data_IF_566535446025
#
_entry.id   IF_566535446025
#
_cell.length_a   1.000
_cell.length_b   1.000
_cell.length_c   1.000
_cell.angle_alpha   90.00
_cell.angle_beta   90.00
_cell.angle_gamma   90.00
#
_symmetry.space_group_name_H-M   'P 1'
#
loop_
_entity.id
_entity.type
_entity.pdbx_description
1 polymer ?
#
# COMPACT_ATOMS: atom_id res chain seq x y z
N UNK A 1 -43.86 34.40 -62.93
CA UNK A 1 -43.36 33.60 -62.69
C UNK A 1 -42.52 34.18 -61.72
N UNK A 2 -42.62 35.01 -61.02
CA UNK A 2 -41.42 34.93 -59.85
C UNK A 2 -42.24 34.91 -58.31
N UNK A 3 -43.27 34.48 -58.36
CA UNK A 3 -44.35 34.67 -57.25
C UNK A 3 -44.22 33.07 -56.85
N UNK A 4 -44.22 32.10 -57.50
CA UNK A 4 -44.56 30.70 -57.52
C UNK A 4 -42.78 29.89 -56.84
N UNK A 5 -41.88 30.46 -57.28
CA UNK A 5 -40.52 30.06 -56.67
C UNK A 5 -40.46 30.57 -55.18
N UNK A 6 -40.89 32.00 -54.78
CA UNK A 6 -41.03 32.26 -53.16
C UNK A 6 -41.87 31.27 -52.48
N UNK A 7 -43.34 30.68 -52.42
CA UNK A 7 -43.81 29.96 -51.92
C UNK A 7 -43.30 28.41 -51.83
N UNK A 8 -42.45 27.71 -52.96
CA UNK A 8 -41.90 26.44 -52.84
C UNK A 8 -40.83 26.48 -51.39
N UNK A 9 -39.71 27.77 -51.51
CA UNK A 9 -38.61 28.09 -50.24
C UNK A 9 -39.26 28.21 -49.22
N UNK A 10 -40.54 28.63 -48.52
CA UNK A 10 -41.03 28.72 -47.42
C UNK A 10 -42.01 27.73 -47.54
N UNK A 11 -42.14 26.79 -48.14
CA UNK A 11 -42.60 25.35 -47.60
C UNK A 11 -41.81 24.67 -47.67
N UNK A 12 -40.82 24.16 -48.16
CA UNK A 12 -39.40 23.83 -47.56
C UNK A 12 -38.86 23.71 -46.46
N UNK A 13 -39.14 25.26 -45.76
CA UNK A 13 -38.59 25.83 -44.47
C UNK A 13 -39.37 25.17 -43.46
N UNK A 14 -40.93 25.04 -43.77
CA UNK A 14 -41.55 24.58 -42.82
C UNK A 14 -41.86 22.76 -42.65
N UNK A 15 -41.21 22.32 -43.16
CA UNK A 15 -40.98 20.55 -43.45
C UNK A 15 -40.30 20.17 -42.62
N UNK A 16 -38.83 20.54 -42.14
CA UNK A 16 -37.85 20.50 -41.51
C UNK A 16 -38.53 20.06 -40.04
N UNK A 17 -38.90 18.60 -39.99
CA UNK A 17 -38.30 18.62 -38.50
C UNK A 17 -37.59 19.14 -37.33
N UNK A 18 -38.13 19.88 -37.03
CA UNK A 18 -37.15 20.45 -35.40
C UNK A 18 -36.66 19.17 -34.89
N UNK A 19 -35.44 18.97 -35.76
CA UNK A 19 -34.75 17.72 -35.18
C UNK A 19 -33.72 18.19 -34.27
N UNK A 20 -34.20 17.85 -32.74
CA UNK A 20 -33.59 17.73 -31.80
C UNK A 20 -32.52 19.00 -31.78
N UNK A 21 -32.44 20.06 -30.97
CA UNK A 21 -31.39 20.83 -30.59
C UNK A 21 -30.58 19.72 -30.13
N UNK A 22 -29.57 18.91 -30.34
CA UNK A 22 -28.38 18.35 -29.70
C UNK A 22 -28.18 19.62 -28.93
N UNK A 23 -28.87 19.01 -27.56
CA UNK A 23 -28.31 19.25 -26.33
C UNK A 23 -27.07 18.82 -26.11
N UNK A 24 -26.19 19.57 -26.65
CA UNK A 24 -24.17 19.93 -26.30
C UNK A 24 -24.86 19.85 -24.97
N UNK A 25 -25.02 18.62 -24.57
CA UNK A 25 -24.35 18.23 -22.99
C UNK A 25 -22.65 18.26 -23.17
N UNK A 26 -22.89 19.93 -22.23
CA UNK A 26 -21.04 20.77 -21.96
C UNK A 26 -20.86 19.34 -21.29
N UNK A 27 -19.84 18.50 -22.08
CA UNK A 27 -19.12 17.41 -21.02
C UNK A 27 -18.21 18.14 -19.70
N UNK A 28 -18.77 18.62 -18.78
CA UNK A 28 -18.12 19.18 -17.73
C UNK A 28 -17.34 18.24 -16.92
N UNK A 29 -16.02 18.87 -17.54
CA UNK A 29 -15.11 18.19 -17.17
C UNK A 29 -15.53 18.82 -15.86
N UNK A 30 -15.39 17.60 -14.97
CA UNK A 30 -15.38 17.61 -13.56
C UNK A 30 -14.20 17.91 -13.04
N UNK A 31 -13.56 19.10 -12.56
CA UNK A 31 -12.45 19.56 -12.59
C UNK A 31 -12.23 19.08 -11.40
N UNK A 32 -11.20 17.91 -11.11
CA UNK A 32 -11.23 17.36 -9.43
C UNK A 32 -10.25 18.87 -8.72
N UNK A 33 -11.15 18.76 -7.27
CA UNK A 33 -10.63 19.73 -6.67
C UNK A 33 -9.71 19.14 -5.60
N UNK A 34 -8.60 20.39 -5.54
CA UNK A 34 -7.83 20.02 -3.87
C UNK A 34 -8.22 20.90 -2.83
N UNK A 35 -8.67 19.97 -1.76
CA UNK A 35 -9.42 20.96 -0.79
C UNK A 35 -8.11 20.61 0.33
N UNK A 36 -7.50 21.49 0.64
CA UNK A 36 -6.76 21.86 1.82
C UNK A 36 -7.33 21.54 3.00
N UNK A 37 -6.62 20.72 3.80
CA UNK A 37 -7.08 21.15 5.43
C UNK A 37 -6.58 21.95 6.03
N UNK A 38 -7.68 22.23 6.91
CA UNK A 38 -7.76 24.56 7.70
C UNK A 38 -8.60 24.04 8.85
N UNK A 39 -8.69 22.74 9.14
CA UNK A 39 -9.40 22.57 10.42
C UNK A 39 -8.90 22.86 11.75
N UNK A 40 -10.21 23.44 12.52
CA UNK A 40 -9.79 24.14 14.00
C UNK A 40 -10.58 22.81 15.22
N UNK A 41 -11.21 22.28 14.65
CA UNK A 41 -12.33 21.20 15.59
C UNK A 41 -11.81 19.67 14.87
N UNK A 42 -10.83 19.41 14.36
CA UNK A 42 -10.94 18.09 13.83
C UNK A 42 -11.64 17.55 13.36
N UNK A 43 -13.02 17.84 12.53
CA UNK A 43 -14.11 17.09 11.96
C UNK A 43 -13.75 16.41 10.36
N UNK A 44 -13.75 15.94 9.78
CA UNK A 44 -13.60 15.80 8.43
C UNK A 44 -14.10 15.86 7.73
N UNK A 45 -15.75 15.88 8.63
CA UNK A 45 -17.20 15.75 7.52
C UNK A 45 -17.64 17.29 7.99
N UNK A 46 -16.73 18.48 8.51
CA UNK A 46 -17.30 19.36 8.77
C UNK A 46 -16.60 20.47 7.13
N UNK A 47 -17.86 20.88 6.30
CA UNK A 47 -17.21 21.90 5.42
C UNK A 47 -16.11 23.20 5.54
N UNK A 48 -16.00 23.31 6.85
CA UNK A 48 -15.28 24.81 7.54
C UNK A 48 -13.91 23.93 7.67
N UNK A 49 -13.79 22.54 7.30
CA UNK A 49 -12.20 21.98 8.11
C UNK A 49 -11.39 21.85 6.74
N UNK A 50 -12.14 22.49 5.39
CA UNK A 50 -11.59 22.83 3.83
C UNK A 50 -11.50 23.60 3.33
N UNK A 51 -10.52 24.01 2.97
CA UNK A 51 -9.95 25.52 1.92
C UNK A 51 -11.47 25.93 1.01
N UNK A 52 -11.85 24.82 0.31
CA UNK A 52 -13.20 24.71 -0.80
C UNK A 52 -14.16 25.26 -0.14
N UNK A 53 -14.23 25.11 1.30
CA UNK A 53 -15.59 25.24 1.76
C UNK A 53 -16.99 23.77 1.53
N UNK A 54 -16.00 22.53 1.07
CA UNK A 54 -16.69 21.75 0.75
C UNK A 54 -16.01 20.48 1.30
N UNK A 55 -16.26 19.31 1.86
CA UNK A 55 -15.48 18.22 2.16
C UNK A 55 -15.33 17.36 1.02
N UNK A 56 -14.15 16.74 0.59
CA UNK A 56 -13.51 15.85 -0.48
C UNK A 56 -14.30 15.06 -0.53
N UNK A 57 -14.01 14.74 -1.91
CA UNK A 57 -15.92 13.73 -2.93
C UNK A 57 -14.67 12.78 -3.35
N UNK A 58 -15.40 12.01 -4.59
CA UNK A 58 -14.76 11.15 -5.33
C UNK A 58 -13.93 11.91 -6.55
N UNK A 59 -12.39 11.73 -6.46
CA UNK A 59 -11.44 11.86 -7.58
C UNK A 59 -11.14 13.49 -7.11
N UNK A 60 -11.11 13.97 -5.66
CA UNK A 60 -10.39 14.91 -5.45
C UNK A 60 -9.17 13.93 -4.77
N UNK A 61 -7.84 15.26 -4.97
CA UNK A 61 -7.42 14.93 -3.52
C UNK A 61 -7.13 16.01 -2.56
N UNK A 62 -7.37 15.27 -1.22
CA UNK A 62 -7.49 15.66 -0.30
C UNK A 62 -6.12 15.75 0.20
N UNK A 63 -5.68 17.53 0.87
CA UNK A 63 -3.86 17.51 1.35
C UNK A 63 -4.13 18.41 3.04
N UNK A 64 -3.31 17.66 3.59
CA UNK A 64 -2.74 17.94 4.45
C UNK A 64 -1.23 19.07 4.71
N UNK A 65 -1.04 20.02 4.47
CA UNK A 65 0.27 20.94 3.86
C UNK A 65 0.56 21.16 5.20
N UNK A 66 0.14 21.00 6.84
CA UNK A 66 1.01 21.58 8.10
C UNK A 66 1.12 22.89 8.21
N UNK A 67 0.86 23.72 7.05
CA UNK A 67 0.95 25.38 6.58
C UNK A 67 -0.32 25.78 7.33
N UNK A 68 -1.35 25.41 7.07
CA UNK A 68 -2.64 25.98 7.22
C UNK A 68 -3.65 25.24 8.30
N UNK A 69 -2.78 23.58 8.76
CA UNK A 69 -3.49 23.54 9.91
C UNK A 69 -2.36 21.95 10.26
N UNK A 70 -2.45 22.34 11.96
CA UNK A 70 -1.69 20.74 11.68
C UNK A 70 -3.14 20.14 12.80
N UNK A 71 -3.88 20.63 13.05
CA UNK A 71 -4.88 19.91 13.90
C UNK A 71 -5.53 18.36 12.98
N UNK A 72 -5.30 17.62 14.25
CA UNK A 72 -5.79 16.28 14.23
C UNK A 72 -6.98 16.19 13.50
N UNK A 73 -7.00 14.50 12.56
CA UNK A 73 -8.54 14.70 12.18
C UNK A 73 -9.18 13.06 13.24
N UNK A 74 -10.07 13.59 13.61
CA UNK A 74 -10.26 12.70 14.85
C UNK A 74 -12.07 12.61 14.28
N UNK A 75 -12.79 13.22 13.69
CA UNK A 75 -14.00 12.97 14.28
C UNK A 75 -14.53 13.12 12.69
N UNK A 76 -15.67 11.95 12.23
CA UNK A 76 -16.59 12.10 10.96
C UNK A 76 -15.29 11.05 10.12
N UNK A 77 -14.94 10.41 10.84
CA UNK A 77 -13.47 9.49 10.04
C UNK A 77 -14.18 8.20 8.74
N UNK A 78 -14.91 7.75 9.10
CA UNK A 78 -16.31 6.80 8.33
C UNK A 78 -16.42 7.68 6.99
N UNK A 79 -16.15 7.67 6.36
CA UNK A 79 -16.22 8.03 4.52
C UNK A 79 -16.51 7.18 3.34
N UNK A 80 -17.10 5.34 3.91
CA UNK A 80 -16.75 4.99 3.16
C UNK A 80 -18.12 4.89 2.04
N UNK A 81 -17.57 4.23 0.44
CA UNK A 81 -18.10 4.98 -0.55
C UNK A 81 -16.98 5.94 -1.25
N UNK A 82 -16.39 6.89 -0.71
CA UNK A 82 -15.43 7.91 -0.82
C UNK A 82 -13.83 7.26 -1.74
N UNK A 83 -14.17 7.61 -3.17
CA UNK A 83 -12.78 6.89 -3.88
C UNK A 83 -11.94 8.18 -4.20
N UNK A 84 -10.95 8.44 -3.12
CA UNK A 84 -10.32 10.26 -3.58
C UNK A 84 -9.10 9.98 -5.20
N UNK A 85 -9.09 10.63 -5.83
CA UNK A 85 -7.45 10.44 -6.43
C UNK A 85 -6.40 10.00 -5.37
N UNK A 86 -6.05 11.32 -4.57
CA UNK A 86 -5.14 11.07 -3.47
C UNK A 86 -5.23 11.67 -2.15
N UNK A 87 -4.73 10.99 -1.10
CA UNK A 87 -4.43 11.25 0.14
C UNK A 87 -3.12 12.28 0.49
N UNK A 88 -3.05 12.92 0.68
CA UNK A 88 -1.27 13.58 0.80
C UNK A 88 -1.10 14.01 1.45
N UNK A 89 -0.09 13.83 2.47
CA UNK A 89 0.49 14.61 3.90
C UNK A 89 1.96 14.88 3.70
N UNK A 90 1.92 16.26 3.86
CA UNK A 90 3.15 16.99 3.55
C UNK A 90 4.21 16.77 5.22
N UNK A 91 5.52 16.33 5.00
CA UNK A 91 5.98 16.82 6.03
C UNK A 91 6.27 17.27 7.39
N UNK A 92 5.39 18.98 7.21
CA UNK A 92 5.02 19.61 8.07
C UNK A 92 4.12 19.75 9.05
N UNK A 93 3.33 18.17 8.47
CA UNK A 93 1.84 18.28 9.29
C UNK A 93 2.39 17.40 10.38
N UNK A 94 1.89 17.44 11.55
CA UNK A 94 2.23 17.06 12.74
C UNK A 94 0.76 16.10 13.35
N UNK A 95 -0.37 16.71 12.64
CA UNK A 95 -1.82 15.90 13.47
C UNK A 95 -1.69 14.54 13.31
N UNK A 96 -2.61 13.74 13.87
CA UNK A 96 -2.75 12.57 13.38
C UNK A 96 -4.06 12.78 12.61
N UNK A 97 -4.30 11.72 11.61
CA UNK A 97 -5.41 11.21 10.88
C UNK A 97 -6.11 9.84 11.16
N UNK A 98 -6.79 9.84 12.37
CA UNK A 98 -7.75 9.01 12.77
C UNK A 98 -7.15 8.48 13.94
N UNK A 99 -7.72 7.34 14.63
CA UNK A 99 -7.68 6.71 15.94
C UNK A 99 -7.21 5.42 16.20
N UNK A 100 -6.48 5.16 17.31
CA UNK A 100 -6.85 3.78 17.22
C UNK A 100 -8.38 2.86 17.54
N UNK A 101 -8.70 1.52 16.62
CA UNK A 101 -9.94 1.76 16.69
C UNK A 101 -10.61 2.24 15.75
N UNK A 102 -10.51 3.39 15.12
CA UNK A 102 -11.36 4.70 14.89
C UNK A 102 -10.85 4.90 13.38
N UNK A 103 -9.99 4.66 12.55
CA UNK A 103 -9.25 4.86 11.37
C UNK A 103 -10.37 5.78 10.56
N UNK A 104 -9.57 6.36 9.35
CA UNK A 104 -9.90 6.83 8.44
C UNK A 104 -10.33 5.69 7.38
N UNK A 105 -11.59 5.86 6.65
CA UNK A 105 -12.16 4.69 5.92
C UNK A 105 -12.67 5.12 4.91
N UNK A 106 -11.88 5.03 4.15
CA UNK A 106 -12.00 5.77 2.36
C UNK A 106 -11.18 4.83 1.69
N UNK A 107 -11.46 4.94 0.45
CA UNK A 107 -10.48 4.78 -0.66
C UNK A 107 -9.99 5.45 -1.76
N UNK A 108 -8.25 5.45 -1.80
CA UNK A 108 -7.90 6.50 -2.18
C UNK A 108 -6.04 5.79 -2.20
N UNK A 109 -5.00 6.40 -3.13
CA UNK A 109 -4.12 6.57 -3.22
C UNK A 109 -3.43 7.59 -2.34
N UNK A 110 -2.23 7.00 -1.32
CA UNK A 110 -2.12 7.67 -0.07
C UNK A 110 -0.64 7.90 -0.05
N UNK A 111 -0.36 9.00 0.22
CA UNK A 111 1.06 9.59 -0.01
C UNK A 111 1.08 10.12 2.13
N UNK A 112 1.80 9.11 2.71
CA UNK A 112 2.17 10.20 4.26
C UNK A 112 3.43 10.45 4.29
N UNK A 113 3.58 11.46 4.65
CA UNK A 113 5.17 12.42 4.94
C UNK A 113 5.22 12.66 6.10
N UNK A 114 4.08 13.22 6.62
CA UNK A 114 3.60 13.81 8.22
C UNK A 114 4.14 13.34 9.09
N UNK A 115 4.52 13.57 10.37
CA UNK A 115 4.99 13.15 11.55
C UNK A 115 3.90 12.50 12.39
N UNK A 116 2.94 13.02 12.56
CA UNK A 116 1.80 12.45 12.92
C UNK A 116 1.42 10.89 12.93
N UNK A 117 0.67 9.78 13.40
CA UNK A 117 0.53 8.92 13.14
C UNK A 117 -0.91 8.83 11.82
N UNK A 118 -1.03 7.78 11.09
CA UNK A 118 -2.19 7.55 10.12
C UNK A 118 -2.70 6.22 10.66
N UNK A 119 -3.78 6.10 10.93
CA UNK A 119 -5.05 5.28 11.19
C UNK A 119 -5.53 5.34 9.70
N UNK A 120 -5.28 4.15 8.99
CA UNK A 120 -5.98 4.11 7.34
C UNK A 120 -6.71 2.75 7.21
N UNK A 121 -8.38 2.87 6.59
CA UNK A 121 -8.86 1.74 6.44
C UNK A 121 -9.38 1.90 4.66
N UNK A 122 -9.12 1.00 4.37
CA UNK A 122 -9.99 0.69 2.89
C UNK A 122 -10.80 -0.25 2.25
N UNK A 123 -12.03 -0.18 1.96
CA UNK A 123 -13.01 -1.12 1.65
C UNK A 123 -13.01 -1.54 0.18
N UNK A 124 -12.30 -0.67 -0.87
CA UNK A 124 -12.66 -0.84 -2.26
C UNK A 124 -11.62 -1.35 -3.04
N UNK A 125 -11.10 -1.04 -3.83
CA UNK A 125 -10.25 -1.08 -5.04
C UNK A 125 -8.64 -0.72 -4.75
N UNK A 126 -7.88 -1.11 -5.22
CA UNK A 126 -6.20 -1.67 -5.04
C UNK A 126 -6.25 -0.27 -4.72
N UNK A 127 -5.24 -0.54 -2.91
CA UNK A 127 -5.00 0.78 -2.22
C UNK A 127 -3.54 0.41 -2.51
N UNK A 128 -2.81 1.83 -2.78
CA UNK A 128 -1.16 2.17 -2.89
C UNK A 128 -0.93 2.50 -1.57
N UNK A 129 -0.66 2.68 -0.29
CA UNK A 129 0.07 3.25 0.25
C UNK A 129 1.74 3.52 0.60
N UNK A 130 1.78 4.86 0.35
CA UNK A 130 3.70 5.34 0.12
C UNK A 130 3.93 5.91 1.71
N UNK A 131 4.47 6.04 2.03
CA UNK A 131 5.00 6.49 3.23
C UNK A 131 6.88 6.56 3.69
N UNK A 132 6.71 8.12 3.90
CA UNK A 132 8.08 8.54 4.02
C UNK A 132 7.95 9.48 5.19
N UNK A 133 7.63 9.04 6.31
CA UNK A 133 7.71 9.95 7.42
C UNK A 133 8.41 9.68 8.52
N UNK A 134 8.69 10.61 8.78
CA UNK A 134 9.92 10.79 10.20
C UNK A 134 9.09 10.39 11.93
N UNK A 135 8.04 9.87 11.72
CA UNK A 135 8.11 8.99 12.67
C UNK A 135 8.45 7.41 12.71
N UNK A 136 9.14 6.98 13.89
CA UNK A 136 9.67 5.82 14.01
C UNK A 136 8.83 4.88 14.70
N UNK A 137 7.63 5.09 15.18
CA UNK A 137 6.46 4.76 15.93
C UNK A 137 5.81 4.67 15.48
N UNK A 138 4.83 4.85 14.76
CA UNK A 138 3.32 4.87 14.31
C UNK A 138 3.20 5.40 12.89
N UNK A 139 3.70 5.59 12.34
CA UNK A 139 4.02 6.50 11.33
C UNK A 139 2.50 6.09 10.51
N UNK A 140 2.00 4.78 10.02
CA UNK A 140 0.66 4.15 9.20
C UNK A 140 0.51 3.12 9.99
N UNK A 141 -0.79 2.80 10.92
CA UNK A 141 -1.39 1.67 10.79
C UNK A 141 -2.47 1.10 9.94
N UNK A 142 -2.72 0.31 9.44
CA UNK A 142 -3.16 -0.29 8.05
C UNK A 142 -4.14 -1.19 8.40
N UNK A 143 -5.30 -0.76 7.62
CA UNK A 143 -6.36 -1.71 8.62
C UNK A 143 -7.64 -2.16 7.04
N UNK A 144 -8.25 -3.10 6.83
CA UNK A 144 -9.27 -3.34 5.96
C UNK A 144 -9.32 -4.95 5.16
N UNK A 145 -10.61 -4.95 4.69
CA UNK A 145 -10.46 -6.33 4.48
C UNK A 145 -10.73 -6.11 2.93
N UNK A 146 -10.80 -5.33 2.36
CA UNK A 146 -10.70 -4.80 0.58
C UNK A 146 -9.85 -5.22 -0.19
N UNK A 147 -9.80 -4.66 -1.18
CA UNK A 147 -8.57 -5.20 -2.32
C UNK A 147 -6.82 -5.11 -1.74
N UNK A 148 -6.51 -5.94 -2.59
CA UNK A 148 -4.80 -6.13 -2.42
C UNK A 148 -4.44 -4.58 -1.79
N UNK A 149 -3.46 -4.32 -0.86
CA UNK A 149 -2.92 -3.08 -0.43
C UNK A 149 -1.42 -3.30 -1.11
N UNK A 150 -1.04 -2.07 -1.43
CA UNK A 150 0.31 -2.34 -2.30
C UNK A 150 1.16 -1.06 -1.43
N UNK A 151 2.02 -1.60 -0.07
CA UNK A 151 2.52 -0.97 0.49
C UNK A 151 4.19 -0.67 0.27
N UNK A 152 4.73 0.76 0.39
CA UNK A 152 5.54 1.32 -0.25
C UNK A 152 6.03 2.06 1.01
N UNK A 153 7.33 1.84 2.04
CA UNK A 153 7.96 1.68 3.09
C UNK A 153 9.64 2.82 2.79
N UNK A 154 9.30 3.93 2.17
CA UNK A 154 11.09 5.03 2.54
C UNK A 154 11.14 5.20 3.87
N UNK A 155 10.60 5.37 4.39
CA UNK A 155 10.73 6.04 5.74
C UNK A 155 9.65 5.83 6.93
N UNK A 156 9.73 5.34 8.09
CA UNK A 156 9.08 5.21 8.92
C UNK A 156 8.47 3.77 9.54
N UNK A 157 7.66 4.03 10.58
CA UNK A 157 7.27 2.48 11.12
C UNK A 157 5.21 2.41 10.61
N UNK A 158 5.68 1.17 9.54
CA UNK A 158 4.21 0.48 9.02
C UNK A 158 3.74 -0.42 9.88
N UNK A 159 2.39 -0.41 10.40
CA UNK A 159 2.04 -1.87 10.33
C UNK A 159 0.77 -1.99 9.63
N UNK A 160 0.69 -3.46 8.93
CA UNK A 160 0.06 -3.73 8.64
C UNK A 160 -1.06 -4.98 9.52
N UNK A 161 -1.86 -4.58 9.92
CA UNK A 161 -3.14 -4.84 11.17
C UNK A 161 -3.59 -6.68 10.48
N UNK A 162 -3.88 -7.15 11.81
CA UNK A 162 -4.14 -8.52 12.09
C UNK A 162 -5.78 -8.51 11.45
N UNK A 163 -6.24 -7.50 11.12
CA UNK A 163 -7.50 -7.40 9.84
C UNK A 163 -7.91 -7.26 8.68
N UNK A 164 -6.49 -6.78 8.17
CA UNK A 164 -5.97 -6.57 6.70
C UNK A 164 -6.08 -8.02 6.30
N UNK A 165 -6.61 -8.36 5.01
CA UNK A 165 -6.72 -9.64 4.41
C UNK A 165 -6.10 -9.46 3.35
N UNK A 166 -6.05 -8.71 2.17
CA UNK A 166 -5.31 -8.48 1.34
C UNK A 166 -4.00 -7.87 1.25
N UNK A 167 -2.80 -8.08 1.58
CA UNK A 167 -1.79 -7.76 0.78
C UNK A 167 -0.86 -8.30 -0.30
N UNK A 168 -1.15 -7.14 -1.28
CA UNK A 168 -0.37 -7.72 -2.83
C UNK A 168 1.07 -7.57 -2.97
N UNK A 169 1.54 -6.05 -2.14
CA UNK A 169 2.70 -6.22 -2.38
C UNK A 169 3.24 -5.43 -1.06
N UNK A 170 4.52 -5.60 -0.45
CA UNK A 170 5.56 -4.64 0.44
C UNK A 170 6.79 -4.47 -0.12
N UNK A 171 7.03 -3.44 0.10
CA UNK A 171 8.48 -2.48 -1.30
C UNK A 171 8.32 -1.65 0.38
N UNK A 172 10.02 -2.40 0.78
CA UNK A 172 10.90 -1.95 2.03
C UNK A 172 12.06 -1.31 1.57
N UNK A 173 12.48 0.26 1.37
CA UNK A 173 13.42 0.93 0.38
C UNK A 173 14.38 1.48 0.91
N UNK A 174 14.16 1.66 2.69
CA UNK A 174 15.39 2.68 2.77
C UNK A 174 15.73 1.64 4.25
N UNK A 175 16.65 2.45 4.91
CA UNK A 175 17.60 1.80 6.49
C UNK A 175 16.53 2.12 7.27
N UNK A 176 15.62 3.28 7.15
CA UNK A 176 14.83 3.73 8.61
C UNK A 176 13.40 3.26 8.13
N UNK A 177 13.15 2.48 6.83
CA UNK A 177 11.93 1.95 7.14
C UNK A 177 11.74 0.56 8.24
N UNK A 178 10.59 0.63 8.69
CA UNK A 178 10.62 -0.27 9.54
C UNK A 178 8.74 -1.41 9.26
N UNK A 179 8.76 -2.48 8.95
CA UNK A 179 7.49 -3.13 8.38
C UNK A 179 7.20 -3.67 9.33
N UNK A 180 6.01 -4.06 10.15
CA UNK A 180 5.30 -5.10 10.64
C UNK A 180 4.28 -5.62 9.65
N UNK A 181 4.05 -7.04 9.75
CA UNK A 181 3.15 -7.81 9.51
C UNK A 181 2.22 -8.71 10.49
N UNK A 182 1.41 -7.95 11.19
CA UNK A 182 0.62 -9.04 12.02
C UNK A 182 0.41 -9.85 11.31
N UNK A 183 -0.25 -11.36 12.17
CA UNK A 183 -0.43 -12.40 11.86
C UNK A 183 -2.24 -12.02 12.21
N UNK A 184 -2.79 -13.07 10.76
CA UNK A 184 -3.93 -13.13 10.58
C UNK A 184 -4.55 -14.31 10.21
N UNK A 185 -5.00 -15.05 10.86
CA UNK A 185 -5.44 -16.61 10.81
C UNK A 185 -4.30 -16.94 9.06
N UNK A 186 -5.21 -17.10 8.10
CA UNK A 186 -4.63 -18.07 6.95
C UNK A 186 -4.62 -16.95 5.86
N UNK A 187 -4.26 -15.15 5.91
CA UNK A 187 -4.23 -14.77 5.14
C UNK A 187 -2.77 -14.78 4.59
N UNK A 188 -2.12 -14.18 3.51
CA UNK A 188 -1.11 -14.71 2.69
C UNK A 188 -0.62 -12.71 2.51
N UNK A 189 0.68 -12.82 2.11
CA UNK A 189 1.35 -11.67 1.21
C UNK A 189 1.75 -11.94 -0.03
N UNK A 190 1.64 -11.30 -0.98
CA UNK A 190 1.42 -11.95 -2.90
C UNK A 190 3.00 -11.72 -2.76
N UNK A 191 3.55 -10.44 -2.48
CA UNK A 191 5.06 -9.96 -2.87
C UNK A 191 5.89 -9.64 -1.61
N UNK A 192 6.78 -9.99 -1.34
CA UNK A 192 7.77 -8.84 -0.75
C UNK A 192 9.37 -8.34 -1.47
N UNK A 193 9.36 -6.91 -1.53
CA UNK A 193 10.66 -6.76 -1.75
C UNK A 193 11.15 -5.68 -0.71
N UNK A 194 12.45 -5.92 -0.62
CA UNK A 194 13.15 -5.43 0.46
C UNK A 194 14.57 -5.05 0.12
N UNK A 195 15.07 -3.82 -0.04
CA UNK A 195 16.34 -2.72 -0.62
C UNK A 195 17.65 -3.17 1.18
N UNK A 196 16.48 -2.54 1.66
CA UNK A 196 17.00 -2.37 3.71
C UNK A 196 16.01 -2.44 4.22
N UNK A 197 16.50 -1.64 5.38
CA UNK A 197 15.34 -1.41 6.73
C UNK A 197 15.22 -3.11 7.40
N UNK A 198 14.01 -2.69 8.01
CA UNK A 198 13.57 -3.88 8.91
C UNK A 198 12.20 -4.40 8.17
N UNK A 199 11.81 -5.73 7.72
CA UNK A 199 10.58 -5.80 7.56
C UNK A 199 10.32 -7.49 9.06
N UNK A 200 9.52 -7.59 9.32
CA UNK A 200 8.68 -8.68 10.22
C UNK A 200 7.79 -9.04 9.34
N UNK A 201 7.23 -10.37 9.09
CA UNK A 201 6.80 -11.35 8.59
C UNK A 201 5.95 -12.49 9.44
N UNK A 202 4.44 -12.01 9.75
CA UNK A 202 4.09 -13.38 10.43
C UNK A 202 2.54 -13.46 10.06
N UNK A 203 2.70 -13.71 8.35
CA UNK A 203 1.92 -14.40 7.31
C UNK A 203 2.86 -15.54 6.30
N UNK A 204 1.94 -16.15 5.57
CA UNK A 204 2.22 -16.93 4.78
C UNK A 204 2.94 -16.39 3.51
N UNK A 205 3.84 -16.92 2.37
CA UNK A 205 3.83 -16.41 0.88
C UNK A 205 3.62 -17.66 0.31
N UNK A 206 2.34 -18.55 0.27
CA UNK A 206 1.92 -19.84 -0.12
C UNK A 206 1.57 -19.23 -1.37
N UNK A 207 0.76 -18.56 -1.88
CA UNK A 207 0.17 -18.69 -3.66
C UNK A 207 1.27 -19.06 -4.60
N UNK A 208 0.70 -19.15 -5.65
CA UNK A 208 1.86 -20.12 -6.70
C UNK A 208 2.56 -18.88 -7.63
N UNK A 209 2.29 -17.85 -7.02
CA UNK A 209 2.83 -16.46 -7.38
C UNK A 209 3.83 -15.64 -6.49
N UNK A 210 3.50 -16.13 -5.30
CA UNK A 210 3.93 -15.50 -3.87
C UNK A 210 5.42 -15.81 -3.99
N UNK A 211 6.36 -14.77 -3.54
CA UNK A 211 7.80 -14.55 -3.83
C UNK A 211 8.51 -13.45 -2.39
N UNK A 212 9.33 -13.81 -2.17
CA UNK A 212 10.43 -12.42 -1.57
C UNK A 212 11.64 -12.51 -2.32
N UNK A 213 11.94 -11.20 -2.08
CA UNK A 213 13.05 -11.16 -2.76
C UNK A 213 13.89 -9.77 -1.90
N UNK A 214 14.76 -9.95 -1.15
CA UNK A 214 15.75 -9.33 0.18
C UNK A 214 17.10 -9.16 -0.85
N UNK A 215 17.45 -7.72 -0.88
CA UNK A 215 18.30 -7.39 -1.45
C UNK A 215 18.99 -6.63 -0.83
N UNK A 216 18.52 -6.37 0.60
CA UNK A 216 19.31 -5.69 2.14
C UNK A 216 18.66 -5.86 3.32
N UNK A 217 18.90 -5.04 4.10
CA UNK A 217 18.45 -4.62 5.47
C UNK A 217 18.06 -6.16 5.99
N UNK A 218 17.17 -6.39 7.16
CA UNK A 218 17.10 -7.17 7.93
C UNK A 218 15.00 -7.79 8.27
N UNK A 219 15.39 -9.12 7.20
CA UNK A 219 13.82 -9.87 6.83
C UNK A 219 13.52 -10.62 8.22
N UNK A 220 12.69 -10.93 8.94
CA UNK A 220 12.34 -11.43 9.90
C UNK A 220 10.93 -12.71 9.67
N UNK A 221 10.99 -13.57 9.24
CA UNK A 221 10.06 -14.43 8.92
C UNK A 221 9.39 -15.68 10.18
N UNK A 222 8.28 -14.70 10.53
CA UNK A 222 8.36 -15.60 12.45
C UNK A 222 7.03 -16.84 11.61
N UNK A 223 5.69 -17.12 10.76
CA UNK A 223 5.05 -17.72 10.74
C UNK A 223 4.56 -18.18 9.20
N UNK A 224 3.83 -18.84 9.13
CA UNK A 224 3.41 -19.87 7.43
C UNK A 224 4.90 -20.10 6.76
N UNK A 225 3.87 -20.70 5.67
CA UNK A 225 4.65 -21.42 4.56
C UNK A 225 5.27 -19.94 3.51
N UNK A 226 6.46 -20.30 2.98
CA UNK A 226 7.17 -18.98 1.46
C UNK A 226 7.45 -20.38 0.65
N UNK A 227 6.73 -20.10 -0.64
CA UNK A 227 6.76 -21.00 -1.75
C UNK A 227 7.82 -20.58 -2.34
N UNK A 228 8.57 -19.44 -2.57
CA UNK A 228 9.96 -18.83 -2.86
C UNK A 228 10.66 -17.60 -1.90
N UNK A 229 11.77 -18.24 -1.29
CA UNK A 229 12.55 -16.63 -1.25
C UNK A 229 14.02 -16.37 -1.86
N UNK A 230 14.10 -15.54 -2.21
CA UNK A 230 15.33 -14.84 -3.07
C UNK A 230 16.33 -13.77 -2.28
N UNK A 231 17.81 -14.10 -1.96
CA UNK A 231 18.51 -13.30 -0.94
C UNK A 231 19.47 -13.23 -1.82
N UNK A 232 19.83 -11.66 -2.03
CA UNK A 232 20.99 -11.11 -3.28
C UNK A 232 21.47 -10.03 -2.07
N UNK A 233 21.26 -9.93 -0.55
CA UNK A 233 21.82 -9.37 0.56
C UNK A 233 21.44 -9.22 1.42
N UNK A 234 21.68 -8.95 2.61
CA UNK A 234 20.90 -8.20 3.86
C UNK A 234 20.65 -9.39 4.71
N UNK A 235 20.53 -9.94 5.61
CA UNK A 235 19.96 -10.85 6.45
C UNK A 235 18.59 -11.28 6.71
N UNK A 236 18.16 -12.40 6.71
CA UNK A 236 16.74 -13.41 6.74
C UNK A 236 17.18 -14.07 7.54
N UNK A 237 16.21 -13.72 9.02
CA UNK A 237 15.95 -14.84 10.15
C UNK A 237 14.67 -15.47 10.01
N UNK A 238 14.90 -17.07 9.52
CA UNK A 238 13.66 -17.47 9.20
C UNK A 238 13.54 -18.33 11.04
N UNK A 239 12.34 -18.19 11.18
CA UNK A 239 11.89 -18.31 12.76
C UNK A 239 10.23 -19.30 12.66
N UNK A 240 9.91 -19.12 11.11
CA UNK A 240 8.27 -19.94 10.74
C UNK A 240 8.99 -21.55 11.18
N UNK A 241 8.14 -22.35 11.85
CA UNK A 241 8.37 -23.80 11.46
C UNK A 241 7.62 -24.55 10.28
N UNK A 242 7.31 -23.86 9.41
CA UNK A 242 6.69 -24.48 8.30
C UNK A 242 7.54 -24.59 6.86
N UNK A 243 6.88 -24.99 6.10
CA UNK A 243 8.15 -25.10 4.71
C UNK A 243 8.63 -24.01 3.89
N UNK A 244 9.74 -23.86 4.16
CA UNK A 244 10.57 -22.74 2.84
C UNK A 244 10.73 -23.83 1.70
N UNK A 245 9.73 -23.37 0.31
CA UNK A 245 9.90 -24.60 -0.39
C UNK A 245 11.36 -24.57 -1.18
N UNK A 246 11.55 -23.35 -1.76
CA UNK A 246 12.59 -22.77 -2.19
C UNK A 246 13.51 -21.36 -2.03
N UNK A 247 14.87 -21.56 -2.01
CA UNK A 247 15.99 -20.83 -1.09
C UNK A 247 16.75 -20.16 -1.99
N UNK A 248 16.97 -19.38 -2.59
CA UNK A 248 17.94 -18.81 -3.84
C UNK A 248 19.21 -18.23 -2.91
N UNK A 249 20.32 -18.20 -2.20
CA UNK A 249 21.03 -17.50 -1.59
C UNK A 249 22.21 -16.85 -2.76
N UNK A 250 21.67 -15.87 -3.53
CA UNK A 250 22.89 -15.26 -4.34
C UNK A 250 24.01 -14.36 -3.33
N UNK A 251 23.93 -13.56 -2.27
CA UNK A 251 24.59 -12.96 -1.47
C UNK A 251 23.57 -12.69 -0.65
N UNK A 252 24.28 -12.51 1.00
CA UNK A 252 23.95 -12.21 1.79
C UNK A 252 23.77 -13.69 2.76
N UNK A 253 22.78 -13.32 3.88
CA UNK A 253 22.33 -14.45 5.28
C UNK A 253 21.04 -15.31 5.38
N UNK A 254 21.20 -16.50 5.17
CA UNK A 254 19.96 -17.27 5.94
C UNK A 254 19.98 -17.41 7.12
N UNK A 255 19.92 -17.37 8.33
CA UNK A 255 19.87 -17.75 9.64
C UNK A 255 18.82 -18.28 9.81
N UNK A 256 18.58 -20.01 10.33
CA UNK A 256 17.61 -20.24 11.11
C UNK A 256 17.96 -20.95 12.44
N UNK A 257 19.11 -20.11 13.37
CA UNK A 257 19.18 -20.00 14.35
C UNK A 257 18.68 -19.41 15.35
N UNK A 258 18.08 -18.44 14.96
CA UNK A 258 17.02 -17.68 15.68
C UNK A 258 15.99 -18.16 16.81
N UNK A 259 15.30 -18.96 16.29
CA UNK A 259 14.32 -19.69 16.92
C UNK A 259 14.58 -20.74 17.17
N UNK A 260 14.05 -21.90 18.28
CA UNK A 260 14.16 -23.36 18.57
C UNK A 260 13.45 -23.78 17.81
N UNK A 261 12.55 -23.67 16.70
CA UNK A 261 11.50 -24.55 15.68
C UNK A 261 12.13 -25.15 15.03
N UNK A 262 11.74 -26.51 15.04
CA UNK A 262 12.06 -27.56 13.64
C UNK A 262 11.73 -26.53 12.24
N UNK A 263 12.96 -26.52 11.66
CA UNK A 263 12.74 -25.88 10.21
C UNK A 263 12.90 -27.09 9.01
N UNK A 264 12.23 -26.56 7.98
CA UNK A 264 12.01 -27.53 6.82
C UNK A 264 12.30 -26.43 5.71
N UNK A 265 13.45 -26.95 4.87
CA UNK A 265 13.24 -26.50 3.58
C UNK A 265 13.61 -27.50 2.62
N UNK A 266 12.90 -27.62 1.57
CA UNK A 266 12.76 -28.68 0.52
C UNK A 266 13.95 -27.83 -0.63
N UNK A 267 14.29 -27.16 -1.04
CA UNK A 267 15.66 -26.68 -1.92
C UNK A 267 16.46 -25.32 -1.69
N UNK A 268 17.42 -25.22 -1.69
CA UNK A 268 18.26 -24.74 -1.72
C UNK A 268 19.49 -24.37 -2.78
N UNK A 269 19.76 -23.48 -3.08
CA UNK A 269 20.78 -23.06 -3.96
C UNK A 269 21.75 -21.82 -3.14
N UNK A 270 22.90 -21.86 -2.90
CA UNK A 270 23.73 -21.40 -2.66
C UNK A 270 25.06 -20.83 -3.88
N UNK A 271 25.27 -19.30 -3.97
CA UNK A 271 26.28 -18.69 -4.37
C UNK A 271 27.07 -18.14 -3.78
N UNK A 272 28.70 -18.07 -4.53
CA UNK A 272 29.53 -17.07 -3.67
C UNK A 272 29.16 -16.06 -2.83
N UNK A 273 29.46 -15.70 -2.15
CA UNK A 273 28.76 -15.01 -1.17
C UNK A 273 27.99 -14.39 -0.37
N UNK A 274 26.75 -15.86 -0.69
CA UNK A 274 25.52 -16.39 0.00
C UNK A 274 26.20 -16.94 1.32
N UNK A 275 25.64 -16.52 2.59
CA UNK A 275 25.45 -17.69 3.64
C UNK A 275 24.54 -18.11 4.51
N UNK A 276 24.54 -19.51 5.15
CA UNK A 276 23.17 -20.09 5.07
C UNK A 276 23.33 -20.50 6.22
N UNK A 277 23.05 -20.08 7.93
CA UNK A 277 23.49 -21.32 9.35
C UNK A 277 22.26 -21.87 9.53
N UNK A 278 22.80 -23.13 9.88
CA UNK A 278 21.60 -23.95 10.33
C UNK A 278 22.07 -24.91 11.62
N UNK A 279 21.11 -25.04 12.41
CA UNK A 279 21.02 -25.91 13.74
C UNK A 279 20.67 -27.42 13.36
N UNK A 280 21.21 -28.20 14.42
CA UNK A 280 20.92 -29.70 14.13
C UNK A 280 18.88 -29.97 14.42
N UNK A 281 18.03 -28.97 14.45
CA UNK A 281 16.88 -28.95 13.93
C UNK A 281 16.65 -28.62 12.32
N UNK A 282 17.04 -27.60 11.83
CA UNK A 282 17.08 -27.50 10.22
C UNK A 282 17.48 -29.10 9.35
N UNK A 283 16.34 -29.37 8.91
CA UNK A 283 16.73 -30.32 7.72
C UNK A 283 16.25 -29.70 6.47
N UNK A 284 17.32 -29.38 5.80
CA UNK A 284 17.50 -29.36 4.05
C UNK A 284 17.26 -30.74 2.90
N UNK A 285 16.13 -30.66 2.36
CA UNK A 285 15.99 -32.04 1.88
C UNK A 285 16.83 -31.78 0.34
N UNK A 286 17.00 -30.78 -0.42
CA UNK A 286 17.88 -30.56 -1.94
C UNK A 286 18.87 -29.56 -1.17
N UNK A 287 20.49 -29.28 -1.73
CA UNK A 287 21.01 -28.36 -1.33
C UNK A 287 22.39 -28.50 -3.08
N UNK A 288 22.36 -27.37 -3.20
CA UNK A 288 23.67 -27.19 -4.53
C UNK A 288 24.12 -25.61 -3.40
N UNK A 289 25.58 -26.01 -3.81
CA UNK A 289 26.53 -24.72 -2.69
C UNK A 289 27.61 -24.49 -3.75
N UNK A 290 26.98 -23.37 -4.62
CA UNK A 290 28.79 -23.48 -5.66
C UNK A 290 29.94 -22.58 -4.80
N UNK A 291 29.35 -22.27 -3.82
CA UNK A 291 30.39 -21.64 -2.78
C UNK A 291 32.00 -22.52 -2.54
N UNK A 292 31.86 -24.00 -3.10
CA UNK A 292 32.57 -25.19 -2.74
C UNK A 292 33.36 -25.00 -4.61
N UNK A 293 32.77 -24.40 -5.51
CA UNK A 293 32.97 -24.98 -6.91
C UNK A 293 34.38 -23.97 -7.78
N UNK A 294 34.65 -22.73 -7.10
CA UNK A 294 35.49 -21.74 -7.20
C UNK A 294 36.71 -21.99 -6.47
N UNK A 295 37.88 -22.90 -6.91
CA UNK A 295 38.89 -22.50 -6.48
C UNK A 295 39.86 -21.53 -6.08
#
# INVERSE_FOLDING_TARGET
MQLTRACLILLALLGQPWTKHAAREHERIEVMATPIWISSDGDWGNTASWSTGSVPVDGDTAVFDGINSVVSVTGSLNQAGIDLDELQTSPEYTGDIGLPGNPLRLDSFVTHRGSGSLYYQADGQINQVFVDSVNLIDAAILFGTGAPYNVIVKKGHVTCSDSMTGLGAIHVMADKAIVIVEKNGAATVDRITMTAGFLENNRALSDADSFAIISGGVYVHQDGAVSELHIHGGVVEWNADETLSFALIASGLLDFTRSGNAKTVSAVIIYPGGEMFTTSQTTVSGLLDFRKEIP
#
